data_IF_237696487025
#
_entry.id   IF_237696487025
#
_cell.length_a   1.000
_cell.length_b   1.000
_cell.length_c   1.000
_cell.angle_alpha   90.00
_cell.angle_beta   90.00
_cell.angle_gamma   90.00
#
_symmetry.space_group_name_H-M   'P 1'
#
loop_
_entity.id
_entity.type
_entity.pdbx_description
1 polymer ?
#
# COMPACT_ATOMS: atom_id res chain seq x y z
N UNK A 1 -23.70 9.69 -5.62
CA UNK A 1 -23.21 8.56 -5.26
C UNK A 1 -22.74 8.44 -3.34
N UNK A 2 -22.15 9.05 -3.00
CA UNK A 2 -21.61 9.00 -2.00
C UNK A 2 -22.51 9.45 -0.88
N UNK A 3 -23.34 10.41 -1.15
CA UNK A 3 -24.73 10.36 -0.08
C UNK A 3 -26.12 9.38 -0.19
N UNK A 4 -25.94 8.89 -0.92
CA UNK A 4 -26.88 7.50 -1.25
C UNK A 4 -26.72 6.55 -1.00
N UNK A 5 -25.16 6.13 -0.71
CA UNK A 5 -24.13 5.17 -0.16
C UNK A 5 -24.79 5.23 1.21
N UNK A 6 -24.37 6.24 2.02
CA UNK A 6 -24.36 6.73 3.14
C UNK A 6 -25.90 6.99 3.89
N UNK A 7 -26.86 6.04 3.18
CA UNK A 7 -28.04 6.24 3.51
C UNK A 7 -27.80 4.60 4.01
N UNK A 8 -27.47 3.78 3.21
CA UNK A 8 -27.36 1.96 3.78
C UNK A 8 -25.65 1.77 4.49
N UNK A 9 -25.13 2.71 4.58
CA UNK A 9 -24.24 2.11 5.56
C UNK A 9 -23.63 3.22 6.36
N UNK A 10 -22.73 3.42 7.86
CA UNK A 10 -22.82 3.90 8.44
C UNK A 10 -21.46 4.54 8.58
N UNK A 11 -20.25 4.17 7.46
CA UNK A 11 -18.79 4.60 6.91
C UNK A 11 -18.97 4.66 6.04
N UNK A 12 -18.47 5.29 4.98
CA UNK A 12 -17.67 5.44 3.65
C UNK A 12 -16.64 6.31 2.98
N UNK A 13 -15.97 4.97 2.60
CA UNK A 13 -14.64 5.48 1.87
C UNK A 13 -14.56 5.17 0.40
N UNK A 14 -13.35 5.84 0.20
CA UNK A 14 -13.48 5.80 -1.52
C UNK A 14 -11.59 5.47 -1.54
N UNK A 15 -11.93 3.92 -1.99
CA UNK A 15 -10.78 3.33 -2.62
C UNK A 15 -9.91 3.33 -3.77
N UNK A 16 -8.34 3.91 -4.64
CA UNK A 16 -7.94 3.99 -5.43
C UNK A 16 -7.36 2.69 -5.38
N UNK A 17 -7.65 1.96 -6.27
CA UNK A 17 -7.14 0.71 -6.38
C UNK A 17 -5.77 1.35 -7.38
N UNK A 18 -4.62 0.51 -7.69
CA UNK A 18 -3.70 0.86 -8.63
C UNK A 18 -4.06 0.49 -9.48
N UNK A 19 -4.46 -1.20 -9.50
CA UNK A 19 -5.26 -2.07 -10.67
C UNK A 19 -6.39 -0.42 -11.64
N UNK A 20 -6.75 0.11 -10.90
CA UNK A 20 -7.69 1.06 -11.38
C UNK A 20 -6.78 2.02 -12.45
N UNK A 21 -5.77 2.77 -11.17
CA UNK A 21 -5.00 3.65 -11.98
C UNK A 21 -4.52 3.29 -12.98
N UNK A 22 -3.50 2.29 -13.21
CA UNK A 22 -2.92 1.33 -14.28
C UNK A 22 -4.13 1.30 -15.54
N UNK A 23 -5.67 0.73 -15.27
CA UNK A 23 -6.54 0.63 -16.70
C UNK A 23 -7.18 2.00 -16.94
N UNK A 24 -7.15 2.99 -16.17
CA UNK A 24 -7.62 4.54 -16.57
C UNK A 24 -6.32 5.08 -16.96
N UNK A 25 -5.02 4.85 -16.93
CA UNK A 25 -4.11 6.32 -16.34
C UNK A 25 -2.73 5.68 -17.31
N UNK A 26 -2.75 4.89 -17.47
CA UNK A 26 -2.05 4.19 -18.97
C UNK A 26 -1.72 4.85 -20.17
N UNK A 27 -0.41 6.00 -20.29
CA UNK A 27 -0.80 5.96 -21.88
C UNK A 27 -0.30 5.18 -22.63
N UNK A 28 0.20 3.97 -22.39
CA UNK A 28 0.24 2.87 -23.21
C UNK A 28 -0.76 1.83 -23.87
N UNK A 29 -2.09 1.93 -23.38
CA UNK A 29 -3.41 1.08 -22.92
C UNK A 29 -3.53 0.75 -21.60
N UNK A 30 -4.82 0.19 -21.87
CA UNK A 30 -5.22 -0.64 -20.70
C UNK A 30 -4.14 -1.62 -20.31
N UNK A 31 -2.96 -1.55 -19.27
CA UNK A 31 -2.14 -2.81 -19.01
C UNK A 31 -2.94 -3.15 -17.23
N UNK A 32 -2.54 -4.31 -16.94
CA UNK A 32 -2.94 -5.15 -16.10
C UNK A 32 -1.76 -4.63 -14.45
N UNK A 33 -2.21 -4.82 -13.48
CA UNK A 33 -1.75 -4.30 -12.48
C UNK A 33 -0.44 -4.60 -12.01
N UNK A 34 0.37 -3.83 -12.73
CA UNK A 34 2.12 -4.02 -12.61
C UNK A 34 2.52 -2.81 -12.50
N UNK A 35 1.86 -1.61 -11.82
CA UNK A 35 2.69 -0.37 -11.87
C UNK A 35 3.46 0.41 -12.74
N UNK A 36 2.97 0.03 -14.07
CA UNK A 36 3.22 0.57 -15.73
C UNK A 36 2.23 2.15 -15.99
N UNK A 37 2.52 2.87 -14.92
CA UNK A 37 1.73 3.96 -15.12
C UNK A 37 2.88 5.02 -14.44
N UNK A 38 2.84 6.35 -15.05
CA UNK A 38 3.20 7.55 -14.31
C UNK A 38 2.95 7.57 -12.94
N UNK A 39 4.22 7.76 -12.31
CA UNK A 39 4.56 8.05 -10.47
C UNK A 39 2.96 9.02 -10.07
N UNK A 40 3.04 10.31 -11.06
CA UNK A 40 2.28 11.40 -10.89
C UNK A 40 0.92 10.49 -11.15
N UNK A 41 0.46 9.97 -11.51
CA UNK A 41 -1.01 9.65 -12.27
C UNK A 41 -1.74 10.01 -10.99
N UNK A 42 -1.51 8.87 -9.72
CA UNK A 42 -2.44 8.60 -8.70
C UNK A 42 -2.51 9.73 -7.74
N UNK A 43 -1.35 10.50 -7.65
CA UNK A 43 -1.53 12.15 -6.63
C UNK A 43 -2.64 12.70 -7.40
N UNK A 44 -2.66 13.02 -9.03
CA UNK A 44 -3.14 13.89 -9.78
C UNK A 44 -4.97 13.08 -9.50
N UNK A 45 -4.95 11.52 -9.91
CA UNK A 45 -6.48 11.28 -9.19
C UNK A 45 -7.18 11.44 -8.18
N UNK A 46 -6.26 11.43 -7.20
CA UNK A 46 -6.26 11.87 -5.65
C UNK A 46 -6.73 13.02 -5.49
N UNK A 47 -6.30 13.86 -6.05
CA UNK A 47 -6.86 15.44 -6.40
C UNK A 47 -7.86 16.15 -6.94
N UNK A 48 -8.18 15.17 -8.14
CA UNK A 48 -9.48 14.89 -8.91
C UNK A 48 -10.73 14.45 -8.44
N UNK A 49 -10.79 13.49 -7.69
CA UNK A 49 -11.87 12.76 -6.72
C UNK A 49 -11.63 13.85 -5.94
N UNK A 50 -10.88 14.12 -4.46
CA UNK A 50 -10.79 15.56 -3.86
C UNK A 50 -12.13 16.78 -4.25
N UNK A 51 -11.10 17.37 -4.95
CA UNK A 51 -11.89 17.85 -5.97
C UNK A 51 -13.41 18.17 -6.25
N UNK A 52 -13.83 16.74 -6.69
CA UNK A 52 -14.75 16.92 -6.86
C UNK A 52 -15.77 16.70 -5.84
N UNK A 53 -15.54 16.19 -5.00
CA UNK A 53 -16.04 16.29 -3.47
C UNK A 53 -16.24 17.28 -2.99
N UNK A 54 -15.26 18.20 -2.80
CA UNK A 54 -15.64 19.73 -2.40
C UNK A 54 -16.22 20.39 -3.38
N UNK A 55 -16.08 20.47 -4.72
CA UNK A 55 -17.57 20.82 -5.40
C UNK A 55 -18.72 20.68 -5.23
N UNK A 56 -19.06 19.39 -4.56
CA UNK A 56 -20.19 18.91 -4.12
C UNK A 56 -20.48 19.59 -3.30
N UNK A 57 -20.16 19.62 -2.06
CA UNK A 57 -20.06 20.38 -0.81
C UNK A 57 -20.75 21.62 -1.16
N UNK A 58 -19.43 22.50 -2.18
CA UNK A 58 -20.01 24.23 -2.49
C UNK A 58 -21.29 24.11 -3.19
N UNK A 59 -21.71 23.21 -3.67
CA UNK A 59 -22.85 23.32 -4.67
C UNK A 59 -23.53 23.00 -3.57
N UNK A 60 -23.99 21.81 -2.83
CA UNK A 60 -25.61 22.02 -2.01
C UNK A 60 -25.40 23.06 -1.19
N UNK A 61 -24.28 23.27 -0.55
CA UNK A 61 -24.55 24.47 0.60
C UNK A 61 -24.73 25.51 -0.33
N UNK A 62 -24.36 26.35 -1.43
CA UNK A 62 -24.83 27.09 -1.97
C UNK A 62 -26.16 27.18 -1.93
N UNK A 63 -26.83 26.29 -2.47
CA UNK A 63 -28.65 26.11 -2.97
C UNK A 63 -29.00 25.71 -1.25
N UNK A 64 -28.42 25.46 -0.19
CA UNK A 64 -29.16 25.78 1.02
C UNK A 64 -29.27 27.37 1.63
N UNK A 65 -28.26 27.74 1.24
CA UNK A 65 -28.00 29.30 1.54
C UNK A 65 -29.11 30.19 0.55
N UNK A 66 -29.01 29.50 -0.72
CA UNK A 66 -30.81 30.44 -1.35
C UNK A 66 -31.45 30.17 -1.25
N UNK A 67 -31.96 28.90 -0.60
CA UNK A 67 -33.20 28.55 -0.29
C UNK A 67 -33.41 29.29 1.33
N UNK A 68 -32.64 29.75 2.08
CA UNK A 68 -32.86 30.41 3.59
C UNK A 68 -32.90 31.95 2.73
N UNK A 69 -32.01 32.46 2.13
CA UNK A 69 -32.76 33.91 1.39
C UNK A 69 -33.68 33.93 1.12
N UNK A 70 -34.68 32.84 -0.01
CA UNK A 70 -35.72 32.84 -0.24
C UNK A 70 -37.23 32.92 0.47
N UNK A 71 -36.15 31.98 1.93
CA UNK A 71 -37.58 31.73 2.84
C UNK A 71 -37.78 32.70 3.53
N UNK A 72 -36.38 34.00 3.76
CA UNK A 72 -36.39 35.31 4.37
C UNK A 72 -36.95 36.41 3.76
N UNK A 73 -36.90 36.12 2.57
CA UNK A 73 -37.17 37.38 1.43
C UNK A 73 -39.21 36.86 1.41
N UNK A 74 -39.41 36.02 1.29
CA UNK A 74 -41.18 35.57 0.65
C UNK A 74 -41.66 34.84 1.66
N UNK A 75 -41.11 35.13 3.36
CA UNK A 75 -42.09 34.84 4.46
C UNK A 75 -41.96 33.26 4.30
N UNK A 76 -41.17 32.07 3.95
CA UNK A 76 -41.12 31.01 4.15
C UNK A 76 -40.97 30.53 5.68
N UNK A 77 -40.30 28.80 6.09
CA UNK A 77 -40.25 28.64 6.93
C UNK A 77 -38.16 29.05 7.02
N UNK A 78 -38.00 30.08 7.98
CA UNK A 78 -36.93 30.64 7.95
C UNK A 78 -35.91 29.21 8.96
N UNK A 79 -36.27 28.84 10.09
CA UNK A 79 -36.34 27.75 10.92
C UNK A 79 -35.68 26.60 10.34
N UNK A 80 -36.78 26.05 9.37
CA UNK A 80 -36.60 24.82 8.41
C UNK A 80 -34.80 25.06 7.27
N UNK A 81 -35.06 25.50 7.11
CA UNK A 81 -34.06 26.10 6.27
C UNK A 81 -32.56 26.29 7.16
N UNK A 82 -32.75 26.68 8.49
CA UNK A 82 -31.70 27.15 9.29
C UNK A 82 -31.23 25.29 9.39
N UNK A 83 -32.01 25.18 10.20
CA UNK A 83 -31.95 23.50 10.23
C UNK A 83 -31.42 22.47 9.12
N UNK A 84 -31.64 22.37 8.04
CA UNK A 84 -30.95 21.96 6.34
C UNK A 84 -29.88 22.34 6.36
N UNK A 85 -29.07 23.66 6.70
CA UNK A 85 -28.01 24.17 6.87
C UNK A 85 -26.95 23.32 8.13
N UNK A 86 -27.77 23.36 8.97
CA UNK A 86 -27.47 22.99 10.60
C UNK A 86 -26.65 21.23 10.18
N UNK A 87 -27.65 20.57 9.66
CA UNK A 87 -28.06 19.16 9.46
C UNK A 87 -27.03 19.36 8.23
N UNK A 88 -26.26 19.60 7.35
CA UNK A 88 -25.45 19.68 6.30
C UNK A 88 -24.52 18.51 6.34
N UNK A 89 -25.11 17.23 5.40
CA UNK A 89 -23.60 16.48 5.87
C UNK A 89 -22.52 16.34 4.55
N UNK A 90 -21.28 16.40 4.68
CA UNK A 90 -20.61 16.65 4.05
C UNK A 90 -20.13 15.15 3.14
N UNK A 91 -19.78 15.46 1.13
CA UNK A 91 -19.63 14.76 0.38
C UNK A 91 -18.38 14.13 0.68
N UNK A 92 -17.72 14.99 1.02
CA UNK A 92 -15.80 14.39 1.20
C UNK A 92 -15.72 13.37 2.41
N UNK A 93 -15.32 12.26 1.77
CA UNK A 93 -15.03 10.89 2.58
C UNK A 93 -13.69 10.24 2.40
N UNK A 94 -13.07 9.94 3.14
CA UNK A 94 -11.54 9.48 3.28
C UNK A 94 -11.64 8.63 2.31
N UNK A 95 -10.01 8.87 1.79
CA UNK A 95 -9.30 8.27 0.83
C UNK A 95 -8.28 7.29 0.75
N UNK A 96 -8.24 6.43 0.65
CA UNK A 96 -7.64 5.62 0.84
C UNK A 96 -7.39 5.06 -0.70
N UNK A 97 -5.33 5.60 -0.48
CA UNK A 97 -4.80 5.71 -2.17
C UNK A 97 -3.91 4.08 -2.17
N UNK A 98 -3.37 3.43 -3.16
CA UNK A 98 -2.39 2.30 -3.41
C UNK A 98 -1.30 3.11 -4.00
N UNK A 99 -0.77 2.52 -3.47
CA UNK A 99 0.84 3.22 -3.86
C UNK A 99 1.77 2.15 -4.13
N UNK A 100 0.95 1.00 -4.60
CA UNK A 100 1.64 -0.42 -5.02
C UNK A 100 3.53 -0.86 -4.32
N UNK A 101 4.22 -1.05 -4.84
CA UNK A 101 5.41 -1.69 -3.85
C UNK A 101 5.84 -0.11 -3.82
N UNK A 102 5.12 0.92 -3.65
CA UNK A 102 5.85 2.47 -3.50
C UNK A 102 6.98 3.17 -4.72
N UNK A 103 6.85 2.01 -6.08
CA UNK A 103 7.06 2.97 -6.96
C UNK A 103 8.82 3.09 -6.98
N UNK A 104 9.73 2.62 -6.17
CA UNK A 104 11.67 2.22 -5.90
C UNK A 104 11.44 2.24 -4.91
N UNK A 105 12.67 2.72 -4.37
CA UNK A 105 13.11 2.75 -2.55
C UNK A 105 12.02 3.58 -1.74
N UNK A 106 12.75 3.24 -0.49
CA UNK A 106 12.22 4.29 0.58
C UNK A 106 12.58 5.52 0.46
N UNK A 107 13.15 6.14 -0.49
CA UNK A 107 13.29 7.45 -0.75
C UNK A 107 11.92 8.17 -1.64
N UNK A 108 11.84 7.11 -2.94
CA UNK A 108 11.18 7.00 -3.61
C UNK A 108 9.48 7.26 -3.56
N UNK A 109 9.57 6.04 -2.21
CA UNK A 109 7.82 5.68 -1.57
C UNK A 109 7.63 7.13 -0.67
N UNK A 110 8.57 7.76 0.15
CA UNK A 110 8.23 8.70 0.58
C UNK A 110 7.60 10.10 0.05
N UNK A 111 8.74 10.08 -1.47
CA UNK A 111 8.67 11.68 -2.09
C UNK A 111 7.13 11.34 -2.62
N UNK A 112 6.79 9.94 -3.31
CA UNK A 112 5.33 9.82 -3.48
C UNK A 112 4.10 10.04 -2.80
N UNK A 113 4.36 9.37 -1.47
CA UNK A 113 3.29 9.34 -0.24
C UNK A 113 3.18 10.66 -0.03
N UNK A 114 3.84 11.69 0.33
CA UNK A 114 4.21 13.08 0.54
C UNK A 114 3.16 13.51 -0.52
N UNK A 115 3.37 13.38 -1.83
CA UNK A 115 2.58 13.75 -2.82
C UNK A 115 0.96 13.47 -2.71
N UNK A 116 0.88 12.18 -2.54
CA UNK A 116 -0.76 11.62 -2.24
C UNK A 116 -1.48 11.92 -0.81
N UNK A 117 -0.66 12.78 0.09
CA UNK A 117 -1.15 13.33 1.30
C UNK A 117 -1.68 14.36 0.88
N UNK A 118 -0.83 15.04 0.39
CA UNK A 118 -0.99 16.44 -0.18
C UNK A 118 -2.23 16.66 -1.34
N UNK A 119 -1.81 15.63 -2.04
CA UNK A 119 -3.70 15.47 -2.68
C UNK A 119 -4.77 15.30 -1.66
N UNK A 120 -4.34 15.04 -1.33
CA UNK A 120 -5.86 14.39 -0.08
C UNK A 120 -6.26 13.32 0.30
N UNK A 121 -5.15 11.93 0.13
CA UNK A 121 -5.25 10.70 0.81
C UNK A 121 -5.10 10.78 2.38
N UNK A 122 -6.07 10.19 2.99
CA UNK A 122 -6.12 10.25 4.42
C UNK A 122 -5.47 8.58 4.83
N UNK A 123 -5.28 7.73 3.74
CA UNK A 123 -4.77 6.10 4.29
C UNK A 123 -4.03 5.77 2.84
N UNK A 124 -2.82 5.04 2.82
CA UNK A 124 -1.69 4.64 2.13
C UNK A 124 -1.65 3.15 2.19
N UNK A 125 -2.01 2.75 1.16
CA UNK A 125 -1.80 0.98 0.93
C UNK A 125 -0.41 1.37 0.08
N UNK A 126 0.45 0.06 0.85
CA UNK A 126 1.44 -0.33 0.17
C UNK A 126 1.71 -2.20 0.34
N UNK A 127 2.39 -2.43 -0.38
CA UNK A 127 2.79 -3.63 -0.82
C UNK A 127 4.32 -4.28 -0.22
N UNK A 128 4.34 -5.36 -0.57
CA UNK A 128 6.01 -6.00 -0.26
C UNK A 128 6.34 -6.57 -1.44
N UNK A 129 5.72 -6.27 -2.61
CA UNK A 129 6.79 -6.82 -3.55
C UNK A 129 7.90 -5.89 -4.41
N UNK A 130 8.30 -6.44 -5.37
CA UNK A 130 9.80 -5.50 -6.16
C UNK A 130 9.09 -4.91 -6.82
N UNK A 131 9.10 -3.23 -7.06
CA UNK A 131 8.60 -2.30 -7.32
C UNK A 131 8.70 -2.53 -9.39
N UNK A 132 9.79 -3.05 -9.41
CA UNK A 132 10.13 -3.06 -10.95
C UNK A 132 9.58 -4.69 -11.61
N UNK A 133 9.05 -5.25 -10.90
CA UNK A 133 8.79 -6.60 -10.95
C UNK A 133 7.31 -6.51 -10.33
N UNK A 134 6.47 -5.92 -10.00
CA UNK A 134 5.12 -5.77 -9.51
C UNK A 134 4.03 -6.67 -10.38
N UNK A 135 3.53 -7.43 -10.29
CA UNK A 135 2.23 -7.98 -10.55
C UNK A 135 1.00 -8.13 -9.98
N UNK A 136 0.00 -8.21 -10.54
CA UNK A 136 -1.21 -8.43 -9.88
C UNK A 136 -1.54 -9.58 -8.62
N UNK A 137 -1.64 -9.31 -7.64
CA UNK A 137 -2.00 -9.92 -6.48
C UNK A 137 -2.57 -11.21 -6.69
N UNK A 138 -3.13 -11.69 -7.34
CA UNK A 138 -3.76 -13.18 -8.48
C UNK A 138 -2.80 -13.37 -9.51
N UNK A 139 -1.62 -13.57 -9.90
CA UNK A 139 -0.76 -13.82 -10.83
C UNK A 139 0.71 -14.05 -10.42
N UNK A 140 0.85 -16.06 -10.55
CA UNK A 140 2.09 -16.30 -10.31
C UNK A 140 3.46 -15.69 -10.44
N UNK A 141 4.39 -16.37 -9.88
CA UNK A 141 5.62 -15.51 -10.17
C UNK A 141 6.05 -14.13 -9.28
N UNK A 142 5.23 -13.53 -8.37
CA UNK A 142 5.32 -12.92 -7.62
C UNK A 142 6.51 -12.37 -6.73
N UNK A 143 7.32 -11.27 -6.61
CA UNK A 143 9.23 -11.42 -6.20
C UNK A 143 8.42 -10.63 -5.13
N UNK A 144 9.09 -10.62 -3.95
CA UNK A 144 9.15 -9.82 -2.70
C UNK A 144 10.36 -9.46 -2.43
N UNK A 145 10.31 -8.48 -1.94
CA UNK A 145 11.45 -7.44 -0.91
C UNK A 145 11.50 -8.13 0.73
N UNK A 146 13.31 -8.61 1.02
CA UNK A 146 13.80 -8.51 1.89
C UNK A 146 12.42 -7.90 3.28
N UNK A 147 12.34 -8.31 4.42
CA UNK A 147 11.47 -7.55 5.31
C UNK A 147 11.78 -5.85 5.91
N UNK A 148 13.67 -5.81 5.81
CA UNK A 148 13.98 -4.59 6.43
C UNK A 148 13.43 -3.15 5.03
N UNK A 149 13.66 -3.93 3.83
CA UNK A 149 13.46 -2.83 2.70
C UNK A 149 11.87 -2.52 3.03
N UNK A 150 11.04 -3.79 3.01
CA UNK A 150 9.49 -3.47 3.09
C UNK A 150 9.37 -2.37 4.56
N UNK A 151 10.04 -2.24 5.86
CA UNK A 151 9.69 -1.68 6.64
C UNK A 151 10.16 -0.49 6.43
N UNK A 152 11.52 -0.26 5.98
CA UNK A 152 12.09 1.01 5.57
C UNK A 152 10.89 1.51 4.93
N UNK A 153 10.34 0.96 3.75
CA UNK A 153 9.25 1.89 3.12
C UNK A 153 7.80 2.44 3.67
N UNK A 154 7.28 1.10 4.44
CA UNK A 154 6.44 1.36 5.98
C UNK A 154 6.61 2.65 6.56
N UNK A 155 8.09 2.47 7.12
CA UNK A 155 8.49 4.36 8.03
C UNK A 155 8.43 5.45 7.15
N UNK A 156 9.04 5.09 5.54
CA UNK A 156 8.99 6.30 4.67
C UNK A 156 7.90 6.56 4.74
N UNK A 157 6.46 5.54 4.77
CA UNK A 157 5.21 6.35 4.34
C UNK A 157 4.83 7.15 5.78
N UNK A 158 4.97 6.51 7.27
CA UNK A 158 4.61 7.04 8.10
C UNK A 158 5.84 8.43 8.23
N UNK A 159 6.78 8.71 7.71
CA UNK A 159 7.28 9.96 8.32
C UNK A 159 6.60 11.10 6.94
N UNK A 160 6.35 10.62 6.40
CA UNK A 160 5.49 12.03 5.09
C UNK A 160 4.27 12.13 5.52
N UNK A 161 3.36 11.52 6.72
CA UNK A 161 2.49 11.98 7.45
C UNK A 161 2.64 12.60 8.54
N UNK A 162 3.74 12.77 9.38
CA UNK A 162 4.36 13.20 10.47
C UNK A 162 5.13 14.59 9.95
N UNK A 163 5.73 13.94 9.10
CA UNK A 163 6.09 15.75 8.52
C UNK A 163 4.70 16.23 7.78
N UNK A 164 4.24 16.25 7.58
CA UNK A 164 3.02 16.96 6.83
C UNK A 164 1.61 17.37 7.88
N UNK A 165 2.34 17.15 9.65
CA UNK A 165 0.96 17.40 10.70
C UNK A 165 0.25 16.61 10.87
N UNK A 166 0.23 15.33 9.89
CA UNK A 166 -1.30 14.12 9.70
C UNK A 166 -0.94 13.37 10.78
N UNK A 167 -0.90 13.22 12.18
CA UNK A 167 -1.48 12.65 13.02
C UNK A 167 -1.58 10.92 12.95
N UNK A 168 -3.00 11.42 12.40
CA UNK A 168 -4.26 10.38 12.11
C UNK A 168 -4.41 9.13 10.89
N UNK A 169 -3.09 9.88 10.15
CA UNK A 169 -2.76 9.14 8.94
C UNK A 169 -2.30 7.84 8.78
N UNK A 170 -3.41 6.76 7.82
CA UNK A 170 -3.38 5.53 8.22
C UNK A 170 -2.90 4.65 6.84
N UNK A 171 -1.87 3.53 7.36
CA UNK A 171 -0.91 2.70 7.03
C UNK A 171 -1.61 1.18 6.56
N UNK A 172 -1.49 0.46 5.66
CA UNK A 172 -2.47 -0.79 4.67
C UNK A 172 -1.26 -1.58 4.57
N UNK A 173 -0.54 -1.87 5.39
CA UNK A 173 0.45 -2.95 4.91
C UNK A 173 -0.31 -4.65 4.05
N UNK A 174 0.23 -4.03 3.02
CA UNK A 174 -0.11 -5.74 2.04
C UNK A 174 1.04 -6.53 1.98
N UNK A 175 0.72 -8.06 2.31
CA UNK A 175 1.62 -8.89 1.93
C UNK A 175 1.18 -9.69 0.94
N UNK A 176 2.01 -9.97 -0.18
CA UNK A 176 1.64 -10.84 -0.95
C UNK A 176 2.78 -12.62 -0.73
N UNK A 177 3.29 -12.62 0.17
CA UNK A 177 3.83 -14.12 0.60
C UNK A 177 2.91 -15.12 0.81
N UNK A 178 1.93 -14.94 1.04
CA UNK A 178 1.29 -16.27 0.45
C UNK A 178 1.72 -16.95 -0.75
N UNK A 179 1.57 -16.20 -1.74
CA UNK A 179 1.40 -16.61 -3.28
C UNK A 179 2.73 -16.30 -4.09
N UNK A 180 3.70 -15.52 -3.36
CA UNK A 180 5.07 -15.23 -3.76
C UNK A 180 6.07 -16.40 -3.55
N UNK A 181 6.84 -17.00 -4.18
CA UNK A 181 7.63 -17.98 -4.79
C UNK A 181 9.29 -17.68 -4.32
N UNK A 182 9.39 -16.22 -4.61
CA UNK A 182 10.44 -15.80 -4.70
C UNK A 182 10.97 -14.47 -4.33
N UNK A 183 12.52 -14.14 -3.93
CA UNK A 183 12.70 -12.78 -3.52
C UNK A 183 14.12 -12.22 -3.74
N UNK A 184 14.18 -10.80 -4.17
CA UNK A 184 14.77 -10.32 -4.93
C UNK A 184 16.69 -10.18 -4.15
N UNK A 185 16.88 -10.46 -2.94
CA UNK A 185 17.75 -10.36 -2.57
C UNK A 185 17.98 -11.18 -0.98
N UNK A 186 18.95 -11.48 -0.47
CA UNK A 186 19.12 -12.34 0.85
C UNK A 186 19.57 -11.21 1.97
N UNK A 187 18.99 -10.48 2.59
CA UNK A 187 19.37 -9.83 3.90
C UNK A 187 20.43 -10.36 4.38
N UNK A 188 21.41 -9.28 4.95
CA UNK A 188 22.82 -9.47 5.95
C UNK A 188 22.41 -9.73 7.30
N UNK A 189 22.12 -11.10 8.43
CA UNK A 189 21.74 -11.19 9.23
C UNK A 189 23.21 -10.75 10.12
N UNK A 190 23.07 -10.16 11.23
CA UNK A 190 23.73 -9.79 12.12
C UNK A 190 24.17 -10.61 13.83
N UNK A 191 23.15 -11.07 13.73
CA UNK A 191 23.36 -12.16 14.54
C UNK A 191 21.89 -12.95 14.55
N UNK A 192 22.28 -14.81 15.35
CA UNK A 192 21.11 -15.29 14.91
C UNK A 192 19.85 -14.53 15.33
N UNK A 193 18.85 -15.37 14.77
CA UNK A 193 17.86 -15.19 15.33
C UNK A 193 17.05 -13.32 14.82
N UNK A 194 18.15 -12.63 15.05
CA UNK A 194 17.87 -11.44 13.83
C UNK A 194 16.80 -11.02 12.89
N UNK A 195 15.98 -10.58 12.34
CA UNK A 195 14.78 -10.17 11.56
C UNK A 195 15.28 -10.80 10.28
N UNK A 196 16.37 -10.52 10.24
CA UNK A 196 17.24 -10.98 8.30
C UNK A 196 17.82 -12.34 8.84
N UNK A 197 17.58 -13.08 9.96
CA UNK A 197 18.08 -14.11 10.36
C UNK A 197 16.48 -15.28 9.61
N UNK A 198 15.64 -14.58 10.62
CA UNK A 198 14.07 -15.11 10.97
C UNK A 198 13.55 -15.58 9.09
N UNK A 199 14.09 -14.41 8.10
CA UNK A 199 13.43 -14.17 6.93
C UNK A 199 14.30 -15.44 6.16
N UNK A 200 15.54 -15.41 6.45
CA UNK A 200 16.43 -16.33 5.73
C UNK A 200 15.97 -17.66 5.84
N UNK A 201 15.65 -17.86 7.02
CA UNK A 201 15.01 -19.10 7.54
C UNK A 201 14.24 -19.65 6.61
N UNK A 202 13.55 -18.80 5.88
CA UNK A 202 12.34 -19.41 4.36
C UNK A 202 12.89 -19.62 3.53
N UNK A 203 14.41 -19.39 3.36
CA UNK A 203 14.74 -19.27 1.80
C UNK A 203 15.48 -21.01 1.43
N UNK A 204 15.03 -21.65 0.08
CA UNK A 204 15.68 -22.77 0.01
C UNK A 204 17.16 -22.74 -0.29
N UNK A 205 17.40 -23.18 0.54
CA UNK A 205 18.98 -23.93 0.68
C UNK A 205 20.12 -25.11 0.07
N UNK A 206 20.84 -25.23 -0.49
CA UNK A 206 21.57 -26.20 -0.79
C UNK A 206 22.97 -26.14 -0.08
N UNK A 207 23.56 -27.57 0.19
CA UNK A 207 24.79 -27.79 0.88
C UNK A 207 25.78 -27.86 -0.06
N UNK A 208 26.91 -26.65 0.69
CA UNK A 208 28.02 -26.14 0.47
C UNK A 208 29.15 -27.63 0.84
N UNK A 209 29.28 -28.14 0.16
CA UNK A 209 30.30 -29.68 0.06
C UNK A 209 31.81 -29.25 0.50
N UNK A 210 32.07 -28.20 0.16
CA UNK A 210 33.78 -27.09 0.56
C UNK A 210 33.40 -26.26 0.28
N UNK A 211 33.53 -25.93 1.20
CA UNK A 211 33.77 -24.30 2.29
C UNK A 211 34.95 -23.05 0.97
N UNK A 212 35.74 -24.21 0.73
CA UNK A 212 37.19 -23.48 0.00
C UNK A 212 36.66 -22.82 -1.07
N UNK A 213 35.76 -23.68 -1.97
CA UNK A 213 34.96 -23.26 -2.99
C UNK A 213 33.99 -22.40 -2.96
N UNK A 214 33.63 -22.00 -1.99
CA UNK A 214 32.62 -20.66 -1.93
C UNK A 214 33.32 -19.19 -2.79
N UNK A 215 32.64 -18.91 -4.21
CA UNK A 215 33.26 -18.23 -4.68
C UNK A 215 33.26 -16.62 -3.79
N UNK A 216 33.96 -15.78 -4.06
CA UNK A 216 34.13 -14.74 -3.44
C UNK A 216 33.26 -13.54 -3.95
N UNK A 217 31.99 -12.98 -2.79
CA UNK A 217 31.02 -12.42 -3.55
C UNK A 217 29.80 -13.41 -3.31
N UNK A 218 29.86 -14.62 -2.93
CA UNK A 218 28.99 -15.26 -3.17
C UNK A 218 28.29 -15.21 -1.47
N UNK A 219 26.77 -14.63 -1.39
CA UNK A 219 26.08 -15.25 -0.35
C UNK A 219 25.83 -16.69 0.27
N UNK A 220 26.22 -16.46 1.53
CA UNK A 220 25.75 -18.18 2.28
C UNK A 220 25.13 -17.73 3.71
N UNK A 221 24.47 -18.65 4.00
CA UNK A 221 24.14 -19.01 5.42
C UNK A 221 24.75 -19.82 6.30
N UNK A 222 24.20 -19.80 7.78
CA UNK A 222 24.58 -20.67 8.90
C UNK A 222 23.01 -21.28 8.91
N UNK A 223 23.21 -22.18 9.18
CA UNK A 223 21.92 -23.75 9.40
C UNK A 223 22.14 -24.79 10.26
N UNK A 224 21.76 -24.89 11.37
CA UNK A 224 22.20 -26.10 11.96
C UNK A 224 24.03 -26.21 12.35
N UNK A 225 24.26 -25.11 12.36
CA UNK A 225 26.16 -24.89 12.42
C UNK A 225 26.75 -25.40 11.02
N UNK A 226 26.09 -25.53 9.94
CA UNK A 226 26.55 -25.54 8.66
C UNK A 226 26.89 -24.55 7.95
N UNK A 227 27.89 -24.24 7.25
CA UNK A 227 27.73 -23.30 5.87
C UNK A 227 26.86 -23.70 4.62
N UNK A 228 25.64 -23.02 4.66
CA UNK A 228 24.57 -23.32 3.08
C UNK A 228 24.97 -22.51 2.13
N UNK A 229 24.16 -22.51 1.17
CA UNK A 229 23.80 -21.68 0.39
C UNK A 229 22.34 -21.57 -0.21
N UNK A 230 21.81 -20.29 -0.59
CA UNK A 230 20.50 -20.20 -0.81
C UNK A 230 20.48 -20.27 -2.54
N UNK A 231 19.40 -21.21 -2.70
CA UNK A 231 19.30 -21.14 -4.04
C UNK A 231 18.62 -19.90 -4.88
N UNK A 232 19.46 -19.22 -5.62
CA UNK A 232 19.79 -18.35 -6.46
C UNK A 232 19.35 -19.20 -7.89
N UNK A 233 18.68 -18.44 -8.71
CA UNK A 233 17.67 -18.67 -9.82
C UNK A 233 18.44 -18.11 -11.29
N UNK A 234 18.43 -18.51 -12.42
CA UNK A 234 19.42 -17.65 -13.38
C UNK A 234 18.82 -16.41 -13.68
N UNK A 235 17.87 -15.86 -13.11
CA UNK A 235 17.18 -14.92 -13.12
C UNK A 235 17.87 -13.69 -12.45
N UNK A 236 18.62 -14.75 -11.31
CA UNK A 236 19.43 -13.63 -9.95
C UNK A 236 18.13 -13.35 -8.63
N UNK A 237 17.42 -14.59 -8.83
CA UNK A 237 16.41 -14.34 -7.81
C UNK A 237 16.57 -15.56 -6.86
N UNK A 238 15.99 -15.20 -5.61
CA UNK A 238 16.21 -16.44 -4.70
C UNK A 238 14.64 -17.21 -4.78
N UNK A 239 14.63 -18.28 -3.95
CA UNK A 239 13.62 -19.06 -3.90
C UNK A 239 13.56 -19.04 -2.80
N UNK A 240 12.08 -19.14 -2.14
CA UNK A 240 11.47 -19.70 -0.76
C UNK A 240 11.53 -21.01 -0.67
N UNK A 241 11.78 -21.39 0.34
CA UNK A 241 10.88 -22.92 0.28
C UNK A 241 9.44 -23.21 -0.05
N UNK A 242 9.11 -24.46 -0.24
CA UNK A 242 7.48 -24.82 -1.00
C UNK A 242 7.00 -24.77 0.48
N UNK A 243 5.21 -24.28 0.64
CA UNK A 243 4.68 -24.38 2.02
C UNK A 243 4.98 -23.27 3.01
N UNK A 244 6.46 -22.17 2.86
CA UNK A 244 6.59 -21.11 3.59
C UNK A 244 5.97 -20.14 3.75
N UNK A 245 4.89 -19.75 2.82
CA UNK A 245 3.67 -18.90 2.79
C UNK A 245 2.78 -18.30 4.06
N UNK A 246 2.79 -19.04 4.52
CA UNK A 246 1.89 -18.85 5.58
C UNK A 246 2.58 -18.66 6.57
N UNK A 247 3.80 -18.98 7.28
CA UNK A 247 4.47 -18.43 7.88
C UNK A 247 5.06 -17.35 7.63
N UNK A 248 6.13 -16.59 6.51
CA UNK A 248 6.12 -15.35 5.97
C UNK A 248 4.99 -14.40 5.81
N UNK A 249 3.78 -14.64 5.66
CA UNK A 249 3.07 -14.39 6.18
C UNK A 249 2.51 -13.65 7.81
N UNK A 250 2.71 -14.24 8.42
CA UNK A 250 2.68 -14.02 9.43
C UNK A 250 3.78 -13.21 10.00
N UNK A 251 4.52 -13.36 9.50
CA UNK A 251 6.23 -12.44 10.24
C UNK A 251 5.87 -11.17 9.24
N UNK A 252 5.85 -11.26 8.12
CA UNK A 252 4.99 -9.94 7.62
C UNK A 252 4.12 -9.06 8.22
N UNK A 253 2.94 -9.68 8.86
CA UNK A 253 2.10 -9.22 9.95
C UNK A 253 2.56 -9.00 10.57
N UNK A 254 3.38 -9.10 11.69
CA UNK A 254 3.66 -9.43 13.15
C UNK A 254 4.41 -7.72 12.72
N UNK A 255 5.73 -7.76 12.33
CA UNK A 255 6.97 -6.91 11.58
C UNK A 255 6.04 -5.52 10.96
N UNK A 256 5.46 -5.95 10.03
CA UNK A 256 4.93 -4.52 9.73
C UNK A 256 3.88 -3.78 10.88
N UNK A 257 2.99 -4.12 11.97
CA UNK A 257 2.29 -3.68 13.05
C UNK A 257 3.66 -3.31 14.21
N UNK A 258 4.45 -3.87 14.34
CA UNK A 258 5.52 -3.48 15.21
C UNK A 258 6.22 -1.88 14.42
N UNK A 259 5.55 -2.12 13.29
CA UNK A 259 6.77 -0.79 12.52
C UNK A 259 5.96 0.28 11.65
N UNK A 260 4.44 0.17 12.32
CA UNK A 260 3.90 1.50 12.10
C UNK A 260 3.00 1.48 10.92
N UNK A 261 2.95 0.14 10.86
CA UNK A 261 1.08 -0.20 9.95
C UNK A 261 0.55 -0.27 10.99
N UNK A 262 -1.04 0.35 10.40
CA UNK A 262 -1.92 0.46 11.53
C UNK A 262 -3.20 -0.58 11.30
N UNK A 263 -3.43 -1.18 9.28
CA UNK A 263 -3.99 -1.88 9.49
C UNK A 263 -3.18 -3.39 8.50
N UNK A 264 -3.57 -3.93 7.97
CA UNK A 264 -3.19 -5.44 7.07
C UNK A 264 -4.00 -5.79 6.12
N UNK A 265 -3.45 -6.44 5.70
CA UNK A 265 -4.22 -6.95 4.18
C UNK A 265 -3.07 -7.80 3.44
N UNK A 266 -4.00 -9.23 3.81
CA UNK A 266 -3.41 -10.42 3.36
C UNK A 266 -3.70 -10.99 1.97
N UNK A 267 -3.13 -10.50 0.77
CA UNK A 267 -3.32 -11.21 -0.70
C UNK A 267 -3.75 -12.95 -0.63
N UNK A 268 -4.69 -13.24 -1.33
CA UNK A 268 -4.56 -14.76 -1.40
C UNK A 268 -4.85 -14.95 -2.64
N UNK A 269 -4.74 -15.64 -3.32
CA UNK A 269 -4.72 -16.28 -4.30
C UNK A 269 -6.26 -17.01 -4.99
N UNK A 270 -6.92 -17.38 -4.11
CA UNK A 270 -8.13 -18.13 -4.10
C UNK A 270 -9.38 -17.22 -3.35
N UNK A 271 -10.27 -17.16 -3.40
CA UNK A 271 -11.23 -16.36 -2.92
C UNK A 271 -11.88 -18.24 -1.94
N UNK A 272 -11.52 -17.98 -0.56
CA UNK A 272 -12.34 -19.24 0.14
C UNK A 272 -13.96 -18.43 0.12
#
# INVERSE_FOLDING_TARGET
AVKRHRKSVKKSYVYLSGWMVAALRSEFGPLPDQSMHEKTSVPALIEEIYTFLKQADARELRHLFVDLDEARANGGDVDAALAAIDNFETHVVPIIADIDAGFGNEEATYLLAKKMIEAGACCIQIENQVSDAKQCGHQDGKVTVPHEDFLSKINAVRYAFLELGVENGVIVARTDSLGAGLTQKVPVSQAPGDLADQYNSFLKTESVTDAAKVGHGETTLVRDGEIVKPVRLPNGLYAFKEGSGEDRVVLDCITSLQNGADLLWIETEKPN
#
